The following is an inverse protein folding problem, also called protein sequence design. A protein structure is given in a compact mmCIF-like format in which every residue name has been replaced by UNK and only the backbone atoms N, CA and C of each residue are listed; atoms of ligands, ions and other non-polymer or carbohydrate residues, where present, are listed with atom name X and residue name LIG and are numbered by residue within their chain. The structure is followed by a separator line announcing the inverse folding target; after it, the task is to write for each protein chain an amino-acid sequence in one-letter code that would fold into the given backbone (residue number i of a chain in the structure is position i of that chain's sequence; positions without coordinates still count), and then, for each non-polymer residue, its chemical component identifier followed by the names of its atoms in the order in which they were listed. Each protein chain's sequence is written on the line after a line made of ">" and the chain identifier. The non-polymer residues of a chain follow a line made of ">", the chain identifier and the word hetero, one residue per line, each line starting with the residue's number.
data_IF_459620436310
#
_entry.id   IF_459620436310
#
_cell.length_a   1.000
_cell.length_b   1.000
_cell.length_c   1.000
_cell.angle_alpha   90.00
_cell.angle_beta   90.00
_cell.angle_gamma   90.00
#
_symmetry.space_group_name_H-M   'P 1'
#
loop_
_entity.id
_entity.type
_entity.pdbx_description
1 polymer ?
#
# COMPACT_ATOMS: atom_id res chain seq x y z
N UNK A 1 -5.94 3.81 -8.61
CA UNK A 1 -4.86 2.77 -8.52
C UNK A 1 -5.25 2.48 -9.74
N UNK A 2 -4.02 2.24 -11.30
CA UNK A 2 -4.31 1.73 -12.29
C UNK A 2 -4.17 0.36 -11.66
N UNK A 3 -4.45 -0.65 -11.60
CA UNK A 3 -4.44 -2.17 -11.48
C UNK A 3 -3.83 -2.28 -13.16
N UNK A 4 -2.54 -2.99 -13.30
CA UNK A 4 -2.70 -3.42 -14.60
C UNK A 4 -3.06 -4.74 -14.74
N UNK A 5 -4.04 -4.60 -14.73
CA UNK A 5 -5.20 -6.25 -14.89
C UNK A 5 -4.56 -7.26 -15.67
N UNK A 6 -4.30 -8.21 -15.03
CA UNK A 6 -4.11 -9.56 -15.90
C UNK A 6 -4.56 -9.73 -16.95
N UNK A 7 -4.54 -9.58 -18.22
CA UNK A 7 -5.17 -10.34 -19.17
C UNK A 7 -4.92 -11.37 -19.43
N UNK A 8 -6.30 -12.20 -18.57
CA UNK A 8 -6.73 -14.06 -19.34
C UNK A 8 -6.38 -14.47 -21.02
N UNK A 9 -6.87 -12.84 -21.48
CA UNK A 9 -7.17 -13.82 -22.89
C UNK A 9 -5.62 -13.54 -23.65
N UNK A 10 -5.25 -12.55 -22.94
CA UNK A 10 -3.79 -12.39 -23.83
C UNK A 10 -2.58 -13.37 -23.73
N UNK A 11 -3.00 -13.62 -22.20
CA UNK A 11 -2.17 -15.02 -21.69
C UNK A 11 -2.49 -16.43 -22.24
N UNK A 12 -3.51 -16.77 -22.33
CA UNK A 12 -3.94 -17.73 -23.14
C UNK A 12 -4.06 -17.76 -24.58
N UNK A 13 -3.96 -16.80 -25.01
CA UNK A 13 -3.26 -16.84 -26.34
C UNK A 13 -2.06 -17.10 -26.71
N UNK A 14 -1.40 -16.35 -25.81
CA UNK A 14 0.41 -16.29 -25.60
C UNK A 14 0.58 -17.96 -25.51
N UNK A 15 0.02 -18.58 -25.19
CA UNK A 15 -0.03 -20.11 -24.70
C UNK A 15 -0.48 -20.86 -25.60
N UNK A 16 -1.43 -20.57 -26.31
CA UNK A 16 -1.97 -21.39 -28.14
C UNK A 16 -0.74 -20.65 -28.81
N UNK A 17 -0.46 -19.80 -29.23
CA UNK A 17 0.80 -19.42 -30.10
C UNK A 17 1.93 -20.28 -29.52
N UNK A 18 2.43 -21.22 -28.55
CA UNK A 18 3.62 -21.37 -28.13
C UNK A 18 3.44 -23.18 -28.23
N UNK A 19 2.24 -23.30 -28.43
CA UNK A 19 1.51 -24.84 -29.01
C UNK A 19 0.99 -25.88 -27.79
N UNK A 20 0.69 -24.50 -26.61
CA UNK A 20 -0.36 -25.23 -25.86
C UNK A 20 -1.46 -25.72 -26.00
N UNK A 21 -2.16 -26.79 -25.94
CA UNK A 21 -3.58 -27.32 -26.23
C UNK A 21 -4.88 -25.70 -25.67
N UNK A 22 -5.40 -25.32 -26.84
CA UNK A 22 -6.66 -24.26 -26.31
C UNK A 22 -7.17 -24.64 -24.77
N UNK A 23 -7.72 -25.77 -24.86
CA UNK A 23 -8.58 -25.71 -22.79
C UNK A 23 -7.40 -25.98 -21.97
N UNK A 24 -6.37 -26.40 -22.03
CA UNK A 24 -5.17 -26.05 -21.29
C UNK A 24 -4.44 -24.64 -20.91
N UNK A 25 -4.15 -23.82 -21.68
CA UNK A 25 -4.16 -22.53 -21.96
C UNK A 25 -5.06 -21.73 -21.35
N UNK A 26 -6.04 -22.12 -21.53
CA UNK A 26 -7.50 -21.40 -21.17
C UNK A 26 -7.40 -21.63 -19.35
N UNK A 27 -7.43 -22.99 -19.25
CA UNK A 27 -7.11 -23.41 -17.83
C UNK A 27 -6.67 -22.52 -16.95
N UNK A 28 -4.97 -22.73 -17.67
CA UNK A 28 -3.92 -22.22 -17.11
C UNK A 28 -3.90 -20.73 -16.89
N UNK A 29 -4.52 -19.76 -17.81
CA UNK A 29 -5.03 -18.32 -17.51
C UNK A 29 -6.01 -18.34 -16.39
N UNK A 30 -7.18 -19.14 -16.47
CA UNK A 30 -7.78 -18.54 -15.48
C UNK A 30 -7.25 -19.04 -13.60
N UNK A 31 -6.60 -20.06 -13.24
CA UNK A 31 -5.86 -20.36 -12.52
C UNK A 31 -4.97 -19.34 -11.95
N UNK A 32 -4.05 -18.97 -12.83
CA UNK A 32 -3.12 -17.90 -13.06
C UNK A 32 -4.04 -16.50 -12.31
N UNK A 33 -4.91 -16.37 -13.09
CA UNK A 33 -5.91 -15.20 -12.75
C UNK A 33 -6.18 -15.40 -11.56
N UNK A 34 -6.98 -16.30 -10.81
CA UNK A 34 -7.53 -16.55 -9.60
C UNK A 34 -6.55 -15.93 -8.40
N UNK A 35 -5.70 -16.79 -8.86
CA UNK A 35 -4.26 -16.83 -7.57
C UNK A 35 -3.76 -15.50 -7.70
N UNK A 36 -3.66 -14.57 -8.30
CA UNK A 36 -3.14 -13.05 -8.37
C UNK A 36 -4.37 -12.46 -8.23
N UNK A 37 -5.40 -12.93 -8.36
CA UNK A 37 -7.04 -11.89 -7.68
C UNK A 37 -6.73 -12.17 -6.24
N UNK A 38 -6.63 -13.12 -5.72
CA UNK A 38 -6.44 -13.61 -4.22
C UNK A 38 -5.18 -12.92 -3.44
N UNK A 39 -4.33 -12.99 -4.07
CA UNK A 39 -2.89 -12.24 -3.37
C UNK A 39 -3.13 -10.59 -3.71
N UNK A 40 -3.47 -9.87 -4.44
CA UNK A 40 -3.79 -8.76 -4.41
C UNK A 40 -4.83 -8.14 -3.62
N UNK A 41 -5.44 -8.89 -3.12
CA UNK A 41 -6.99 -8.27 -2.06
C UNK A 41 -6.60 -7.77 -1.26
N UNK A 42 -5.26 -8.61 -0.46
CA UNK A 42 -4.41 -7.99 0.95
C UNK A 42 -3.31 -6.90 0.94
N UNK A 43 -3.19 -6.71 -0.40
CA UNK A 43 -1.96 -5.77 -0.19
C UNK A 43 -2.63 -4.19 0.35
N UNK A 44 -1.31 -3.78 0.58
CA UNK A 44 -1.67 -2.02 1.26
C UNK A 44 -1.12 -1.47 -0.63
N UNK A 45 -2.02 -0.45 -0.85
CA UNK A 45 -1.87 0.41 -1.83
C UNK A 45 -0.70 1.23 -1.66
N UNK A 46 -0.08 1.93 -2.73
CA UNK A 46 0.97 3.23 -2.55
C UNK A 46 -0.39 4.31 -1.89
N UNK A 47 -1.96 4.44 -2.25
CA UNK A 47 -2.55 5.09 -1.54
C UNK A 47 -2.13 5.07 -0.36
N UNK A 48 -2.66 3.95 0.62
CA UNK A 48 -3.38 3.55 1.62
C UNK A 48 -1.96 3.72 2.21
N UNK A 49 -0.37 3.44 1.83
CA UNK A 49 0.61 3.57 2.65
C UNK A 49 1.20 5.25 2.54
N UNK A 50 0.67 5.98 2.14
CA UNK A 50 0.70 7.60 1.58
C UNK A 50 -0.24 8.31 2.91
N UNK A 51 -1.04 7.83 2.63
CA UNK A 51 -1.88 8.15 3.87
C UNK A 51 -1.70 7.73 5.36
N UNK A 52 -0.97 6.85 5.85
CA UNK A 52 -0.69 6.02 6.95
C UNK A 52 0.55 7.22 7.38
N UNK A 53 1.48 6.96 6.31
CA UNK A 53 2.68 8.11 6.71
C UNK A 53 2.01 9.81 7.00
N UNK A 54 1.41 10.37 6.05
CA UNK A 54 0.77 11.16 6.75
C UNK A 54 0.14 11.72 8.12
N UNK A 55 -0.48 10.52 8.20
CA UNK A 55 -0.83 10.56 9.94
C UNK A 55 -0.20 10.16 10.44
N UNK A 56 1.03 9.52 10.25
CA UNK A 56 2.29 9.47 11.43
C UNK A 56 3.07 10.60 11.39
N UNK A 57 2.84 11.40 10.37
CA UNK A 57 3.86 12.91 10.19
C UNK A 57 3.07 14.03 11.12
N UNK A 58 1.91 13.99 11.13
CA UNK A 58 0.62 14.31 11.88
C UNK A 58 0.97 14.52 13.02
N UNK A 59 0.92 13.11 13.64
CA UNK A 59 0.89 12.54 14.96
C UNK A 59 2.16 12.99 15.80
N UNK A 60 3.37 13.14 15.00
CA UNK A 60 4.63 13.57 15.13
C UNK A 60 4.48 14.85 15.90
N UNK A 61 3.92 15.49 14.74
CA UNK A 61 4.27 17.33 14.92
C UNK A 61 3.46 17.00 16.16
N UNK A 62 2.48 16.77 16.09
CA UNK A 62 0.83 16.89 17.09
C UNK A 62 2.42 16.66 18.77
N UNK A 63 2.41 15.81 18.65
CA UNK A 63 3.54 15.46 19.85
C UNK A 63 4.46 16.12 20.10
N UNK A 64 5.70 16.36 18.94
CA UNK A 64 6.33 17.17 19.30
C UNK A 64 6.10 18.55 19.96
N UNK A 65 5.36 19.15 19.00
CA UNK A 65 4.59 20.80 19.81
C UNK A 65 4.39 20.52 20.97
N UNK A 66 3.50 19.52 21.48
CA UNK A 66 3.30 19.57 22.84
C UNK A 66 4.40 19.25 23.65
N UNK A 67 5.30 18.98 23.62
CA UNK A 67 6.42 18.51 24.46
C UNK A 67 7.25 19.60 24.20
N UNK A 68 7.38 20.77 23.32
CA UNK A 68 8.49 21.78 23.15
C UNK A 68 7.42 22.95 23.90
N UNK A 69 6.05 22.83 24.09
CA UNK A 69 5.24 24.33 25.09
C UNK A 69 5.48 23.70 25.97
N UNK A 70 5.48 22.35 26.42
CA UNK A 70 5.10 21.85 27.90
C UNK A 70 6.62 22.32 28.44
N UNK A 71 7.75 21.83 27.75
CA UNK A 71 9.35 22.37 27.86
C UNK A 71 9.58 23.78 28.29
N UNK A 72 9.10 24.74 27.44
CA UNK A 72 8.82 26.13 27.55
C UNK A 72 8.30 26.76 28.38
N UNK A 73 7.03 25.90 28.67
CA UNK A 73 6.37 26.56 30.28
C UNK A 73 6.81 26.08 31.63
N UNK A 74 7.84 24.74 31.20
CA UNK A 74 8.35 24.44 32.63
C UNK A 74 9.72 25.24 33.08
N UNK A 75 10.43 25.61 31.41
CA UNK A 75 11.58 26.77 31.51
C UNK A 75 11.07 28.21 32.26
N UNK A 76 10.15 28.30 31.71
CA UNK A 76 9.53 29.96 31.75
C UNK A 76 9.39 30.23 33.61
N UNK A 77 8.10 29.09 34.23
CA UNK A 77 7.96 29.03 35.50
C UNK A 77 8.79 28.74 36.35
N UNK A 78 10.48 28.01 35.82
CA UNK A 78 11.62 28.18 36.35
C UNK A 78 12.10 29.13 36.74
N UNK A 79 12.60 30.33 35.71
CA UNK A 79 12.74 31.66 35.60
C UNK A 79 12.52 32.30 36.30
N UNK A 80 11.01 32.52 36.59
CA UNK A 80 10.39 33.37 37.07
C UNK A 80 10.04 33.28 38.74
N UNK A 81 11.04 32.09 39.08
CA UNK A 81 10.84 31.65 40.84
C UNK A 81 12.47 31.82 41.04
N UNK A 82 13.39 32.23 40.12
CA UNK A 82 14.91 32.34 40.59
C UNK A 82 14.49 33.94 40.96
#
# INVERSE_FOLDING_TARGET
>A
MSVIAFDTLKYAKRLKDSGVPDKQAEAEAEALAEVLEVNLKDLATKEDLRRDLRELEQRMIIKLGGMMMAAIAIVATLVKLL
#
